data_IF_797531307778
#
_entry.id   IF_797531307778
#
_cell.length_a   1.000
_cell.length_b   1.000
_cell.length_c   1.000
_cell.angle_alpha   90.00
_cell.angle_beta   90.00
_cell.angle_gamma   90.00
#
_symmetry.space_group_name_H-M   'P 1'
#
loop_
_entity.id
_entity.type
_entity.pdbx_description
1 polymer ?
#
# COMPACT_ATOMS: atom_id res chain seq x y z
N UNK A 1 16.92 -75.87 -7.46
CA UNK A 1 15.78 -75.19 -8.33
C UNK A 1 15.11 -74.06 -7.36
N UNK A 2 15.00 -74.68 -5.79
CA UNK A 2 14.38 -73.44 -5.32
C UNK A 2 14.89 -72.45 -4.33
N UNK A 3 16.15 -72.93 -4.17
CA UNK A 3 17.35 -71.93 -3.65
C UNK A 3 17.21 -70.79 -4.46
N UNK A 4 17.53 -71.05 -5.94
CA UNK A 4 18.12 -70.19 -6.72
C UNK A 4 17.03 -68.99 -7.01
N UNK A 5 15.64 -69.60 -6.93
CA UNK A 5 14.63 -68.81 -7.02
C UNK A 5 14.20 -67.58 -6.15
N UNK A 6 14.44 -68.24 -4.82
CA UNK A 6 14.79 -66.97 -3.42
C UNK A 6 15.46 -65.98 -3.57
N UNK A 7 16.35 -66.71 -3.94
CA UNK A 7 17.56 -65.72 -4.32
C UNK A 7 17.32 -64.29 -5.49
N UNK A 8 16.89 -64.55 -6.36
CA UNK A 8 16.19 -64.01 -7.49
C UNK A 8 15.33 -63.32 -6.74
N UNK A 9 14.53 -63.72 -6.21
CA UNK A 9 13.50 -62.56 -5.99
C UNK A 9 13.85 -61.99 -4.75
N UNK A 10 15.20 -62.67 -3.72
CA UNK A 10 15.77 -61.39 -2.83
C UNK A 10 16.20 -60.13 -3.37
N UNK A 11 17.34 -60.01 -4.48
CA UNK A 11 17.91 -59.55 -4.95
C UNK A 11 16.90 -58.16 -5.76
N UNK A 12 15.80 -58.81 -6.38
CA UNK A 12 14.98 -57.88 -7.06
C UNK A 12 14.11 -57.12 -6.31
N UNK A 13 13.43 -57.74 -5.18
CA UNK A 13 13.29 -57.03 -3.86
C UNK A 13 14.14 -55.79 -3.03
N UNK A 14 15.18 -56.05 -3.04
CA UNK A 14 16.43 -55.38 -2.46
C UNK A 14 16.96 -54.05 -3.70
N UNK A 15 16.85 -54.47 -5.24
CA UNK A 15 17.09 -53.53 -5.85
C UNK A 15 15.87 -52.86 -6.10
N UNK A 16 14.55 -52.99 -6.03
CA UNK A 16 13.07 -51.91 -6.06
C UNK A 16 13.38 -50.85 -4.48
N UNK A 17 13.93 -51.57 -3.06
CA UNK A 17 13.85 -50.52 -2.15
C UNK A 17 15.07 -49.89 -2.75
N UNK A 18 15.74 -49.83 -2.82
CA UNK A 18 17.49 -49.51 -3.17
C UNK A 18 16.91 -48.15 -4.43
N UNK A 19 15.99 -48.68 -5.91
CA UNK A 19 15.94 -47.69 -6.49
C UNK A 19 14.41 -46.62 -6.04
N UNK A 20 13.56 -47.10 -4.92
CA UNK A 20 12.72 -46.40 -4.28
C UNK A 20 13.03 -45.50 -3.32
N UNK A 21 13.98 -45.86 -2.53
CA UNK A 21 14.94 -44.71 -1.43
C UNK A 21 15.55 -43.92 -2.39
N UNK A 22 16.10 -44.26 -3.36
CA UNK A 22 16.82 -42.95 -4.18
C UNK A 22 16.29 -42.49 -4.47
N UNK A 23 14.86 -42.45 -5.34
CA UNK A 23 14.17 -42.09 -5.54
C UNK A 23 13.50 -40.64 -4.78
N UNK A 24 12.94 -41.56 -3.55
CA UNK A 24 12.48 -40.81 -2.56
C UNK A 24 13.21 -39.54 -2.20
N UNK A 25 14.84 -39.60 -1.82
CA UNK A 25 15.61 -39.10 -1.53
C UNK A 25 16.20 -38.23 -2.32
N UNK A 26 15.99 -38.24 -3.77
CA UNK A 26 16.03 -36.97 -4.41
C UNK A 26 14.69 -36.31 -4.83
N UNK A 27 13.97 -36.93 -4.75
CA UNK A 27 12.15 -36.33 -4.30
C UNK A 27 12.09 -35.11 -3.17
N UNK A 28 13.22 -35.73 -2.01
CA UNK A 28 13.05 -34.62 -0.51
C UNK A 28 13.83 -33.82 -1.50
N UNK A 29 14.83 -33.76 -1.74
CA UNK A 29 15.77 -32.49 -1.85
C UNK A 29 15.07 -31.61 -2.44
N UNK A 30 14.14 -31.58 -3.54
CA UNK A 30 13.60 -30.94 -4.54
C UNK A 30 12.48 -29.99 -3.63
N UNK A 31 12.02 -30.66 -2.52
CA UNK A 31 11.20 -30.27 -1.94
C UNK A 31 11.32 -29.26 -0.96
N UNK A 32 13.17 -29.77 -0.26
CA UNK A 32 14.01 -28.92 0.57
C UNK A 32 13.95 -27.84 -0.56
N UNK A 33 14.24 -27.73 -1.40
CA UNK A 33 15.04 -26.19 -1.98
C UNK A 33 14.27 -25.56 -2.97
N UNK A 34 12.81 -26.18 -3.11
CA UNK A 34 11.66 -25.19 -3.07
C UNK A 34 11.83 -24.59 -2.18
N UNK A 35 11.42 -24.86 -1.06
CA UNK A 35 10.68 -24.37 0.56
C UNK A 35 12.21 -23.44 0.49
N UNK A 36 13.31 -23.21 0.82
CA UNK A 36 14.28 -22.14 0.56
C UNK A 36 14.44 -21.59 -0.37
N UNK A 37 13.82 -21.81 -1.36
CA UNK A 37 13.50 -20.62 -2.48
C UNK A 37 12.48 -19.34 -2.01
N UNK A 38 11.04 -20.36 -1.72
CA UNK A 38 10.20 -19.78 -1.07
C UNK A 38 10.97 -18.66 0.34
N UNK A 39 11.11 -19.39 0.73
CA UNK A 39 11.63 -18.39 2.15
C UNK A 39 12.79 -17.35 1.98
N UNK A 40 13.71 -17.62 1.19
CA UNK A 40 14.33 -16.51 0.85
C UNK A 40 13.47 -14.75 -0.27
N UNK A 41 11.93 -15.54 -0.80
CA UNK A 41 11.27 -14.31 -1.64
C UNK A 41 10.32 -14.15 -0.40
N UNK A 42 10.27 -14.64 0.30
CA UNK A 42 9.26 -14.23 1.55
C UNK A 42 9.86 -14.43 3.41
N UNK A 43 10.40 -13.12 3.03
CA UNK A 43 11.41 -13.44 4.48
C UNK A 43 10.75 -13.29 6.06
N UNK A 44 9.16 -13.23 5.92
CA UNK A 44 8.22 -13.55 6.95
C UNK A 44 7.89 -15.03 6.96
N UNK A 45 7.73 -15.58 5.95
CA UNK A 45 7.03 -17.14 5.68
C UNK A 45 5.94 -17.56 5.71
N UNK A 46 5.15 -16.12 5.66
CA UNK A 46 3.84 -16.13 5.75
C UNK A 46 2.85 -16.28 4.62
N UNK A 47 3.72 -15.84 3.87
CA UNK A 47 2.77 -15.34 2.04
C UNK A 47 2.55 -14.22 2.24
N UNK A 48 2.36 -13.32 3.13
CA UNK A 48 2.14 -12.05 3.09
C UNK A 48 2.94 -10.88 3.87
N UNK A 49 2.62 -10.00 3.09
CA UNK A 49 3.54 -8.65 3.43
C UNK A 49 2.79 -7.90 4.54
N UNK A 50 3.37 -7.59 5.83
CA UNK A 50 2.92 -7.34 7.22
C UNK A 50 2.77 -5.90 6.62
N UNK A 51 3.10 -5.60 5.80
CA UNK A 51 3.06 -3.86 5.40
C UNK A 51 1.77 -3.71 4.33
N UNK A 52 1.75 -4.90 3.89
CA UNK A 52 0.59 -4.88 2.81
C UNK A 52 -0.81 -4.34 3.62
N UNK A 53 -1.69 -3.32 2.77
CA UNK A 53 -2.82 -3.23 2.76
C UNK A 53 -3.71 -4.11 2.65
N UNK A 54 -4.94 -4.54 4.05
CA UNK A 54 -5.79 -5.47 3.75
C UNK A 54 -7.02 -5.56 4.78
N UNK A 55 -6.54 -4.39 5.79
CA UNK A 55 -7.84 -4.12 6.28
C UNK A 55 -8.54 -2.87 5.57
N UNK A 56 -10.01 -3.03 4.93
CA UNK A 56 -10.50 -2.17 4.26
C UNK A 56 -11.79 -2.23 4.66
N UNK A 57 -12.15 -0.31 4.82
CA UNK A 57 -13.48 -0.55 5.20
C UNK A 57 -14.01 0.94 4.54
N UNK A 58 -14.98 1.15 3.73
CA UNK A 58 -15.87 2.65 3.57
C UNK A 58 -17.03 2.59 4.24
N UNK A 59 -17.35 3.73 4.63
CA UNK A 59 -18.40 4.49 5.46
C UNK A 59 -19.10 5.43 4.26
N UNK A 60 -20.30 5.63 4.12
CA UNK A 60 -20.74 6.57 3.38
C UNK A 60 -21.68 7.32 3.90
N UNK A 61 -22.02 8.57 4.11
CA UNK A 61 -22.81 9.55 4.95
C UNK A 61 -23.20 10.43 3.85
N UNK A 62 -24.04 11.91 4.56
CA UNK A 62 -24.18 12.86 4.11
C UNK A 62 -24.28 14.18 5.48
N UNK A 63 -22.47 14.14 4.52
CA UNK A 63 -21.66 15.06 5.56
C UNK A 63 -22.24 16.84 5.58
N UNK A 64 -22.88 17.34 4.78
CA UNK A 64 -23.73 18.36 4.80
C UNK A 64 -25.26 18.29 4.69
N UNK A 65 -26.05 19.14 5.48
CA UNK A 65 -27.38 19.01 5.25
C UNK A 65 -28.40 19.30 4.13
N UNK A 66 -27.71 19.80 3.37
CA UNK A 66 -28.13 20.15 2.13
C UNK A 66 -27.99 19.16 1.14
N UNK A 67 -27.40 17.87 1.42
CA UNK A 67 -27.12 16.75 0.78
C UNK A 67 -27.76 15.49 1.22
N UNK A 68 -28.60 15.20 0.24
CA UNK A 68 -29.03 13.25 0.70
C UNK A 68 -28.47 12.38 -0.35
N UNK A 69 -28.09 11.23 0.08
CA UNK A 69 -27.79 10.05 -0.27
C UNK A 69 -26.83 9.32 -0.75
N UNK A 70 -25.60 9.79 1.08
CA UNK A 70 -24.56 9.34 1.27
C UNK A 70 -23.65 9.42 0.51
N UNK A 71 -23.53 10.69 -0.13
CA UNK A 71 -22.42 11.09 -1.36
C UNK A 71 -21.18 11.51 -0.91
N UNK A 72 -21.25 11.78 0.84
CA UNK A 72 -19.51 11.55 1.25
C UNK A 72 -19.23 10.23 1.47
N UNK A 73 -17.61 10.27 2.16
CA UNK A 73 -17.55 9.09 2.50
C UNK A 73 -16.10 9.00 3.32
N UNK A 74 -15.99 7.65 3.99
CA UNK A 74 -15.04 8.08 4.79
C UNK A 74 -14.16 6.20 4.58
N UNK A 75 -12.99 6.21 3.64
CA UNK A 75 -12.02 5.18 3.54
C UNK A 75 -11.25 4.98 4.49
N UNK A 76 -10.66 3.69 5.11
CA UNK A 76 -9.93 3.09 5.70
C UNK A 76 -9.28 2.35 5.14
N UNK A 77 -7.89 2.22 5.31
CA UNK A 77 -7.10 1.49 4.26
C UNK A 77 -5.68 1.07 5.17
N UNK A 78 -6.13 0.17 5.55
CA UNK A 78 -4.75 0.04 7.02
C UNK A 78 -4.00 -1.68 6.97
N UNK A 79 -2.96 -1.72 7.41
CA UNK A 79 -1.64 -3.07 7.20
C UNK A 79 -2.28 -3.76 8.39
N UNK A 80 -1.61 -5.31 8.79
CA UNK A 80 -1.66 -6.29 9.93
C UNK A 80 -1.80 -5.20 10.86
N UNK A 81 -0.53 -4.82 11.06
CA UNK A 81 0.16 -4.09 12.13
C UNK A 81 -0.93 -2.77 13.08
N UNK A 82 -1.39 -2.37 11.75
CA UNK A 82 -2.36 -1.49 12.09
C UNK A 82 -1.80 -0.08 11.64
N UNK A 83 -1.08 -0.12 10.63
CA UNK A 83 -0.57 1.81 10.11
C UNK A 83 -1.70 1.56 8.79
N UNK A 84 -1.52 2.85 8.68
CA UNK A 84 -2.06 3.40 7.44
C UNK A 84 -2.52 5.09 7.38
N UNK A 85 -3.71 4.78 6.69
CA UNK A 85 -4.36 6.06 6.29
C UNK A 85 -6.13 5.55 6.41
N UNK A 86 -6.82 6.77 6.82
CA UNK A 86 -8.03 6.76 6.43
C UNK A 86 -8.24 8.31 5.41
N UNK A 87 -9.16 8.47 4.44
CA UNK A 87 -9.29 9.28 3.45
C UNK A 87 -10.52 9.49 3.39
N UNK A 88 -11.13 11.09 3.61
CA UNK A 88 -12.72 11.47 3.71
C UNK A 88 -12.77 12.33 2.60
N UNK A 89 -13.66 11.91 1.96
CA UNK A 89 -14.41 12.93 0.48
C UNK A 89 -15.21 13.53 1.19
N UNK A 90 -15.43 14.54 1.65
CA UNK A 90 -16.66 15.41 1.73
C UNK A 90 -17.02 16.40 0.30
N UNK A 91 -18.44 15.75 -0.06
CA UNK A 91 -18.95 16.24 -1.57
C UNK A 91 -19.86 17.04 -1.12
N UNK A 92 -19.89 18.49 -1.65
CA UNK A 92 -21.22 19.04 -1.93
C UNK A 92 -21.71 19.60 -3.24
N UNK A 93 -22.18 20.10 -3.46
CA UNK A 93 -23.51 20.42 -4.53
C UNK A 93 -22.00 20.89 -5.86
N UNK A 94 -21.39 21.85 -5.22
CA UNK A 94 -19.84 22.78 -6.49
C UNK A 94 -19.03 22.44 -5.99
N UNK A 95 -18.62 21.88 -5.10
CA UNK A 95 -17.36 21.30 -4.51
C UNK A 95 -16.92 20.21 -3.90
N UNK A 96 -15.97 19.62 -3.81
CA UNK A 96 -15.74 18.58 -2.94
C UNK A 96 -14.24 18.61 -2.35
N UNK A 97 -14.26 18.48 -0.75
CA UNK A 97 -12.97 18.64 -0.25
C UNK A 97 -12.93 17.32 0.19
N UNK A 98 -11.23 16.80 0.33
CA UNK A 98 -10.50 15.64 0.42
C UNK A 98 -9.16 15.65 1.63
N UNK A 99 -9.52 14.74 2.63
CA UNK A 99 -8.60 14.64 3.62
C UNK A 99 -7.92 13.64 3.89
N UNK A 100 -6.78 13.29 4.32
CA UNK A 100 -6.34 12.21 4.31
C UNK A 100 -5.45 12.48 5.95
N UNK A 101 -5.67 11.57 6.63
CA UNK A 101 -5.41 11.20 8.56
C UNK A 101 -4.39 10.00 8.33
N UNK A 102 -3.04 9.95 8.54
CA UNK A 102 -2.65 9.10 9.15
C UNK A 102 -3.17 8.39 10.86
N UNK A 103 -2.56 7.23 10.37
CA UNK A 103 -2.86 5.49 11.52
C UNK A 103 -1.55 5.52 11.78
N UNK A 104 -1.03 4.84 12.96
CA UNK A 104 -0.29 4.35 13.61
C UNK A 104 -0.42 3.21 14.48
N UNK A 105 -0.44 2.33 14.80
CA UNK A 105 -0.54 0.89 15.38
C UNK A 105 -1.89 0.77 15.92
N UNK A 106 -3.21 1.07 14.71
CA UNK A 106 -4.50 1.44 15.05
C UNK A 106 -4.99 2.86 16.00
N UNK A 107 -4.18 3.46 15.62
CA UNK A 107 -4.45 5.08 16.15
C UNK A 107 -4.26 5.59 15.59
N UNK A 108 -5.09 7.20 15.50
CA UNK A 108 -5.37 8.16 14.57
C UNK A 108 -4.09 9.57 15.03
N UNK A 109 -3.27 9.62 13.96
CA UNK A 109 -1.90 10.76 14.91
C UNK A 109 -2.98 12.11 14.79
N UNK A 110 -4.02 12.35 13.84
CA UNK A 110 -4.94 13.66 14.47
C UNK A 110 -6.62 13.12 14.63
N UNK A 111 -7.17 13.74 15.22
CA UNK A 111 -8.89 13.98 15.68
C UNK A 111 -9.61 13.25 14.83
N UNK A 112 -9.78 12.02 14.57
CA UNK A 112 -11.10 11.63 13.48
C UNK A 112 -11.86 11.85 13.66
N UNK A 113 -12.83 12.39 12.86
CA UNK A 113 -14.67 12.41 12.73
C UNK A 113 -15.23 11.19 13.43
N UNK A 114 -16.47 11.27 13.87
CA UNK A 114 -17.52 10.03 14.05
C UNK A 114 -17.26 9.00 13.12
N UNK A 115 -17.92 8.84 11.88
CA UNK A 115 -17.30 8.77 10.56
C UNK A 115 -16.16 7.96 10.34
N UNK A 116 -14.76 8.99 9.97
CA UNK A 116 -13.75 8.42 9.61
C UNK A 116 -13.09 7.12 10.72
N UNK A 117 -13.62 6.98 12.30
CA UNK A 117 -13.44 6.64 13.18
C UNK A 117 -14.28 5.31 12.98
N UNK A 118 -15.35 5.21 12.51
CA UNK A 118 -16.45 4.07 12.20
C UNK A 118 -15.65 3.63 11.04
N UNK A 119 -15.40 3.99 10.01
CA UNK A 119 -14.54 3.77 9.15
C UNK A 119 -13.27 2.50 9.37
N UNK A 120 -12.07 3.08 10.16
CA UNK A 120 -11.16 2.66 10.80
C UNK A 120 -11.45 1.42 11.91
N UNK A 121 -12.66 1.52 12.14
CA UNK A 121 -12.94 0.02 13.34
C UNK A 121 -13.75 -1.06 12.47
N UNK A 122 -14.58 -0.07 11.50
CA UNK A 122 -15.14 -1.70 10.49
C UNK A 122 -14.20 -2.29 9.81
N UNK A 123 -12.94 -1.44 9.22
CA UNK A 123 -12.05 -2.08 8.25
C UNK A 123 -11.49 -3.29 9.22
N UNK A 124 -11.06 -2.40 10.54
CA UNK A 124 -10.47 -3.32 11.40
C UNK A 124 -10.81 -4.95 11.86
N UNK A 125 -12.42 -4.67 12.00
CA UNK A 125 -13.45 -5.54 12.43
C UNK A 125 -13.77 -6.89 11.09
N UNK A 126 -12.98 -6.62 9.65
CA UNK A 126 -13.27 -7.03 8.66
C UNK A 126 -14.27 -7.04 8.57
N UNK A 127 -15.34 -5.66 8.51
CA UNK A 127 -16.64 -5.66 8.08
C UNK A 127 -16.93 -5.27 6.78
N UNK A 128 -17.44 -5.31 5.76
CA UNK A 128 -17.94 -4.92 4.60
C UNK A 128 -18.03 -4.00 4.65
N UNK A 129 -18.06 -3.27 3.45
CA UNK A 129 -18.35 -1.76 3.30
C UNK A 129 -19.34 -1.51 3.43
N UNK A 130 -19.94 -0.98 4.53
CA UNK A 130 -21.39 -0.80 5.24
C UNK A 130 -21.92 0.47 4.53
N UNK A 131 -22.65 0.86 3.82
CA UNK A 131 -23.60 1.45 3.43
C UNK A 131 -24.92 1.18 4.48
N UNK A 132 -24.56 1.76 5.94
CA UNK A 132 -25.32 2.30 6.70
C UNK A 132 -25.84 3.47 6.47
N UNK A 133 -26.98 3.91 5.71
CA UNK A 133 -28.02 4.72 5.61
C UNK A 133 -28.41 5.38 7.14
N UNK A 134 -28.14 6.73 7.54
CA UNK A 134 -28.46 7.43 8.72
C UNK A 134 -29.78 7.10 9.35
N UNK A 135 -29.36 5.93 10.21
CA UNK A 135 -30.45 5.73 11.37
C UNK A 135 -29.21 4.22 12.41
N UNK A 136 -29.89 4.29 13.54
CA UNK A 136 -29.17 3.44 14.47
C UNK A 136 -27.49 3.93 15.14
N UNK A 137 -27.72 5.16 15.47
CA UNK A 137 -26.55 5.32 17.03
C UNK A 137 -27.47 4.84 18.17
N UNK A 138 -26.97 4.11 19.09
CA UNK A 138 -27.53 3.83 20.53
C UNK A 138 -27.91 5.21 20.92
N UNK A 139 -29.18 5.18 21.55
CA UNK A 139 -29.88 6.12 22.00
C UNK A 139 -29.01 5.89 23.74
N UNK A 140 -28.08 6.87 23.94
CA UNK A 140 -27.89 7.53 25.19
C UNK A 140 -26.90 8.92 25.01
N UNK A 141 -27.97 9.88 25.04
CA UNK A 141 -27.17 11.38 25.53
C UNK A 141 -28.11 12.26 25.15
N UNK A 142 -29.37 12.68 26.43
CA UNK A 142 -30.06 14.03 26.12
C UNK A 142 -29.73 14.94 25.85
N UNK A 143 -29.24 15.80 24.61
CA UNK A 143 -29.54 17.19 24.36
C UNK A 143 -28.95 17.56 22.97
N UNK A 144 -29.77 19.26 22.61
CA UNK A 144 -29.11 19.66 21.52
C UNK A 144 -27.86 20.18 21.70
N UNK A 145 -26.97 19.76 20.87
CA UNK A 145 -25.80 20.72 20.50
C UNK A 145 -25.63 21.37 19.16
N UNK A 146 -26.93 22.28 19.34
CA UNK A 146 -26.36 23.29 18.40
C UNK A 146 -25.07 23.72 18.01
N UNK A 147 -24.13 22.96 16.88
CA UNK A 147 -22.92 23.30 16.31
C UNK A 147 -22.75 24.45 16.22
N UNK A 148 -22.10 26.01 17.40
CA UNK A 148 -21.98 26.78 16.64
C UNK A 148 -20.26 26.98 15.93
N UNK A 149 -20.71 27.22 13.76
CA UNK A 149 -19.89 26.61 13.25
C UNK A 149 -18.74 25.89 13.81
N UNK A 150 -18.65 24.58 13.18
CA UNK A 150 -17.65 23.82 12.88
C UNK A 150 -16.60 24.12 12.08
N UNK A 151 -15.64 24.77 13.05
CA UNK A 151 -14.25 24.78 12.48
C UNK A 151 -13.82 23.91 11.74
N UNK A 152 -13.82 23.04 10.90
CA UNK A 152 -12.80 22.05 10.48
C UNK A 152 -11.90 22.48 10.54
N UNK A 153 -10.27 21.52 10.94
CA UNK A 153 -9.28 21.72 11.04
C UNK A 153 -8.69 22.49 9.75
N UNK A 154 -8.44 23.56 9.50
CA UNK A 154 -7.94 24.03 8.29
C UNK A 154 -6.33 23.72 8.26
N UNK A 155 -6.34 23.29 7.03
CA UNK A 155 -4.45 23.26 6.93
C UNK A 155 -4.59 24.79 6.71
N UNK A 156 -3.32 25.30 7.51
CA UNK A 156 -2.49 27.07 7.23
C UNK A 156 -2.72 27.25 5.91
N UNK A 157 -3.13 28.39 5.35
CA UNK A 157 -3.76 29.06 4.39
C UNK A 157 -1.71 29.10 3.07
N UNK A 158 -1.88 28.12 2.10
CA UNK A 158 -1.00 28.48 1.40
C UNK A 158 -0.94 30.05 0.70
N UNK A 159 -0.23 30.85 0.61
CA UNK A 159 -0.10 32.26 0.50
C UNK A 159 -0.92 32.32 -1.36
N UNK A 160 -1.48 33.29 -1.68
CA UNK A 160 -2.04 33.28 -2.86
C UNK A 160 -0.96 33.88 -3.79
N UNK A 161 -0.50 32.77 -4.84
CA UNK A 161 -0.32 33.15 -5.87
C UNK A 161 -1.17 34.15 -6.48
N UNK A 162 -0.52 35.20 -7.31
CA UNK A 162 -1.31 36.06 -7.93
C UNK A 162 -1.92 35.96 -9.39
N UNK A 163 -2.66 36.57 -9.89
CA UNK A 163 -3.42 36.78 -11.56
C UNK A 163 -2.40 36.14 -12.25
N UNK A 164 -2.87 35.00 -12.87
CA UNK A 164 -2.14 34.16 -14.24
C UNK A 164 -1.90 35.50 -14.74
N UNK A 165 -0.42 36.18 -15.27
CA UNK A 165 0.15 36.78 -16.23
C UNK A 165 -0.14 35.89 -17.66
N UNK A 166 -0.58 36.13 -18.39
CA UNK A 166 -0.15 35.65 -19.93
C UNK A 166 1.14 35.39 -20.10
N UNK A 167 1.94 34.47 -21.22
CA UNK A 167 3.34 33.85 -21.39
C UNK A 167 4.11 35.20 -21.44
N UNK A 168 4.70 35.65 -20.38
CA UNK A 168 5.94 36.30 -20.20
C UNK A 168 6.83 35.99 -21.37
N UNK A 169 7.63 36.73 -22.25
CA UNK A 169 8.98 36.43 -22.74
C UNK A 169 9.87 36.29 -22.24
N UNK A 170 10.88 35.12 -22.47
CA UNK A 170 12.20 34.84 -21.86
C UNK A 170 13.09 36.19 -21.90
N UNK A 171 13.59 36.53 -20.78
CA UNK A 171 14.84 37.66 -21.06
C UNK A 171 15.90 37.25 -20.62
N UNK A 172 17.08 38.01 -22.28
CA UNK A 172 18.09 37.76 -22.31
C UNK A 172 19.37 37.64 -21.22
N UNK A 173 20.44 37.40 -21.49
CA UNK A 173 21.61 36.62 -21.07
C UNK A 173 22.67 37.83 -20.52
N UNK A 174 22.89 37.80 -19.30
CA UNK A 174 24.39 38.57 -18.93
C UNK A 174 25.07 37.42 -17.70
N UNK A 175 26.51 37.65 -18.05
CA UNK A 175 26.80 36.05 -17.43
C UNK A 175 27.49 36.81 -16.03
N UNK A 176 28.17 35.54 -15.68
CA UNK A 176 28.35 35.93 -13.82
C UNK A 176 29.26 36.17 -13.23
N UNK A 177 29.04 35.63 -11.59
CA UNK A 177 30.08 34.93 -11.25
C UNK A 177 29.65 34.16 -10.00
N UNK A 178 29.98 32.97 -10.02
CA UNK A 178 30.89 31.77 -9.01
C UNK A 178 30.21 31.42 -7.55
N UNK A 179 30.83 30.31 -6.85
CA UNK A 179 30.09 29.45 -6.04
C UNK A 179 30.24 29.26 -4.87
N UNK A 180 29.27 28.94 -3.44
CA UNK A 180 29.28 27.95 -2.83
C UNK A 180 28.19 27.72 -1.93
N UNK A 181 27.62 26.54 -1.34
CA UNK A 181 27.99 25.38 -1.03
C UNK A 181 26.72 24.83 -0.25
N UNK A 182 26.72 23.35 -0.91
CA UNK A 182 25.62 22.37 0.10
C UNK A 182 24.02 22.52 0.03
N UNK A 183 23.17 21.81 -0.61
CA UNK A 183 22.56 21.37 -0.29
C UNK A 183 21.86 19.80 -0.71
N UNK A 184 21.58 19.09 0.03
CA UNK A 184 21.44 18.01 -0.58
C UNK A 184 20.73 17.34 -1.48
N UNK A 185 20.63 16.99 -2.12
CA UNK A 185 18.88 16.31 -3.73
C UNK A 185 18.11 15.59 -2.93
N UNK A 186 17.12 15.59 -3.05
CA UNK A 186 15.99 14.71 -2.67
C UNK A 186 16.28 14.17 -3.91
N UNK A 187 16.53 12.40 -4.10
CA UNK A 187 16.57 12.03 -5.40
C UNK A 187 15.18 11.29 -5.82
N UNK A 188 14.93 12.10 -7.09
CA UNK A 188 13.80 11.03 -7.98
C UNK A 188 13.81 10.43 -7.98
N UNK A 189 13.78 9.12 -7.66
CA UNK A 189 13.22 7.74 -8.56
C UNK A 189 12.98 7.77 -9.54
N UNK A 190 13.69 6.98 -10.77
CA UNK A 190 12.78 7.32 -12.15
C UNK A 190 13.66 6.67 -13.08
N UNK A 191 13.00 5.60 -13.87
CA UNK A 191 13.77 5.51 -14.99
C UNK A 191 15.16 4.62 -15.27
N UNK A 192 14.52 3.41 -15.77
CA UNK A 192 15.70 2.46 -16.37
C UNK A 192 16.02 2.44 -17.36
N UNK A 193 17.57 2.14 -17.44
CA UNK A 193 18.21 2.46 -18.57
C UNK A 193 17.66 1.96 -20.24
N UNK A 194 17.52 2.31 -20.91
CA UNK A 194 17.09 2.27 -22.41
C UNK A 194 18.97 1.73 -23.19
N UNK A 195 18.85 0.77 -23.96
CA UNK A 195 19.96 0.44 -24.81
C UNK A 195 20.99 1.61 -25.56
N UNK A 196 22.08 1.39 -25.34
CA UNK A 196 22.94 2.54 -26.08
C UNK A 196 23.12 1.47 -27.02
N UNK A 197 23.07 2.11 -28.54
CA UNK A 197 23.86 1.96 -30.32
C UNK A 197 25.09 1.86 -29.96
N UNK A 198 25.84 0.67 -30.27
CA UNK A 198 27.28 0.50 -30.82
C UNK A 198 27.97 1.59 -31.84
N UNK A 199 28.58 2.27 -31.64
CA UNK A 199 29.11 3.10 -32.54
C UNK A 199 30.27 2.88 -32.78
N UNK A 200 31.19 2.43 -34.03
CA UNK A 200 32.47 2.12 -33.66
C UNK A 200 33.44 3.37 -34.07
N UNK A 201 34.63 3.37 -33.89
CA UNK A 201 35.83 3.96 -34.30
C UNK A 201 37.00 3.29 -33.43
N UNK A 202 37.96 2.52 -34.47
CA UNK A 202 38.75 2.95 -35.39
C UNK A 202 39.71 3.60 -34.93
N UNK A 203 41.25 3.36 -34.78
CA UNK A 203 42.30 4.03 -34.82
C UNK A 203 42.78 5.17 -33.74
N UNK A 204 44.14 4.40 -33.05
CA UNK A 204 45.61 4.91 -33.45
C UNK A 204 46.29 4.22 -32.32
N UNK A 205 47.88 4.39 -32.84
CA UNK A 205 48.71 4.56 -32.36
C UNK A 205 49.13 3.98 -30.55
N UNK A 206 49.92 2.81 -30.38
CA UNK A 206 51.40 2.67 -30.19
C UNK A 206 51.66 1.39 -29.22
#
# INVERSE_FOLDING_TARGET
MTTSLVVVGVLAGLGGLAVGTFAYLTARSSIEDCRAMIERLLPDGSGVDSRALRDVAVVRYDALEEMSGARSFSLALLNAVGDGVVVTSINGRTESRTYAKAVEKGRALEALSPEEYRAMRAARLGQAPSEVAGEDAPAAATAPRKVPGARVPQPAPAEPAGPAAGPAAPPAPDAPPEPAADQPAVRTLGAAPGKAPLRGAQGAAN
#
